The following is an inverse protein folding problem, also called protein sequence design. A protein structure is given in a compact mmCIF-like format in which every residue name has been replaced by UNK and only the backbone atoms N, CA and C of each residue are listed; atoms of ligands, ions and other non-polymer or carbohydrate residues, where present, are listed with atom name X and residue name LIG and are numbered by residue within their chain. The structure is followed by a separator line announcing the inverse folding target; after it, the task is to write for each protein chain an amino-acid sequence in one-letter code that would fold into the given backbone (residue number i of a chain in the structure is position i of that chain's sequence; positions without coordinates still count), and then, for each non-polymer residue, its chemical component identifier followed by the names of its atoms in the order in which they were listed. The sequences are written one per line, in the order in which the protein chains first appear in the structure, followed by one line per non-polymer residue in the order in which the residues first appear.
data_IF_933200241860
#
_entry.id   IF_933200241860
#
_cell.length_a   1.000
_cell.length_b   1.000
_cell.length_c   1.000
_cell.angle_alpha   90.00
_cell.angle_beta   90.00
_cell.angle_gamma   90.00
#
_symmetry.space_group_name_H-M   'P 1'
#
loop_
_entity.id
_entity.type
_entity.pdbx_description
1 polymer ?
#
# COMPACT_ATOMS: atom_id res chain seq x y z
N UNK A 1 -1.85 -9.23 9.70
CA UNK A 1 -2.55 -10.19 10.98
C UNK A 1 -2.09 -10.00 12.16
N UNK A 2 -1.03 -10.22 12.36
CA UNK A 2 -0.94 -10.22 13.71
C UNK A 2 -0.54 -8.82 14.42
N UNK A 3 -0.03 -7.44 13.32
CA UNK A 3 -0.20 -6.83 13.93
C UNK A 3 -1.85 -5.89 14.35
N UNK A 4 -2.27 -6.38 13.12
CA UNK A 4 -4.10 -5.77 12.98
C UNK A 4 -5.14 -6.71 14.69
N UNK A 5 -4.28 -7.86 15.02
CA UNK A 5 -4.88 -8.39 16.06
C UNK A 5 -4.32 -7.57 17.56
N UNK A 6 -2.90 -6.90 17.48
CA UNK A 6 -2.09 -6.48 18.51
C UNK A 6 -3.06 -4.95 18.45
N UNK A 7 -2.93 -4.77 17.95
CA UNK A 7 -4.18 -2.99 18.14
C UNK A 7 -5.29 -3.14 18.34
N UNK A 8 -5.85 -4.27 18.11
CA UNK A 8 -7.21 -4.60 18.47
C UNK A 8 -7.09 -5.12 20.23
N UNK A 9 -6.07 -5.81 20.43
CA UNK A 9 -5.63 -6.18 21.69
C UNK A 9 -5.61 -4.64 22.93
N UNK A 10 -4.79 -4.02 22.00
CA UNK A 10 -4.68 -2.65 22.78
C UNK A 10 -5.71 -2.09 22.74
N UNK A 11 -6.61 -2.01 21.95
CA UNK A 11 -7.93 -1.25 21.82
C UNK A 11 -8.60 -1.72 23.10
N UNK A 12 -8.89 -2.93 23.14
CA UNK A 12 -9.71 -3.69 24.45
C UNK A 12 -9.16 -3.78 25.49
N UNK A 13 -7.50 -3.52 25.85
CA UNK A 13 -7.28 -2.96 27.29
C UNK A 13 -7.50 -1.79 27.48
N UNK A 14 -7.09 -0.90 26.71
CA UNK A 14 -7.73 0.38 26.41
C UNK A 14 -9.06 0.82 27.00
N UNK A 15 -10.06 0.14 26.35
CA UNK A 15 -11.35 0.38 26.18
C UNK A 15 -11.81 -0.04 28.24
N UNK A 16 -11.06 -1.26 28.53
CA UNK A 16 -11.50 -1.29 30.22
C UNK A 16 -10.78 -0.59 31.39
N UNK A 17 -9.77 0.54 31.04
CA UNK A 17 -10.01 1.37 31.47
C UNK A 17 -10.51 2.80 32.42
N UNK A 18 -9.97 3.70 33.08
CA UNK A 18 -10.99 4.51 33.55
C UNK A 18 -10.93 6.19 32.53
N UNK A 19 -12.25 6.67 32.43
CA UNK A 19 -12.52 7.60 31.47
C UNK A 19 -11.91 8.18 30.69
N UNK A 20 -10.46 9.03 31.16
CA UNK A 20 -9.46 9.72 30.25
C UNK A 20 -8.58 8.37 29.82
N UNK A 21 -8.73 6.88 29.75
CA UNK A 21 -7.93 5.98 29.06
C UNK A 21 -9.17 5.72 27.64
N UNK A 22 -10.43 6.12 27.94
CA UNK A 22 -11.18 5.94 26.89
C UNK A 22 -11.16 7.13 25.60
N UNK A 23 -10.71 8.39 26.08
CA UNK A 23 -10.15 9.03 25.14
C UNK A 23 -9.43 8.85 24.19
N UNK A 24 -8.45 8.47 24.65
CA UNK A 24 -7.13 7.72 24.31
C UNK A 24 -7.41 6.41 23.26
N UNK A 25 -8.36 5.39 23.81
CA UNK A 25 -8.66 4.60 23.12
C UNK A 25 -9.82 5.14 21.54
N UNK A 26 -10.28 5.67 22.27
CA UNK A 26 -11.38 6.69 20.81
C UNK A 26 -10.51 7.13 19.96
N UNK A 27 -9.10 8.03 20.65
CA UNK A 27 -8.10 8.21 19.76
C UNK A 27 -7.83 8.02 18.95
N UNK A 28 -7.47 6.60 19.21
CA UNK A 28 -6.33 5.74 18.48
C UNK A 28 -6.90 4.90 17.43
N UNK A 29 -8.78 4.73 17.72
CA UNK A 29 -9.35 4.03 16.97
C UNK A 29 -10.20 5.35 15.53
N UNK A 30 -10.04 6.05 15.85
CA UNK A 30 -10.24 7.51 14.97
C UNK A 30 -9.19 7.46 13.91
N UNK A 31 -7.77 7.09 14.55
CA UNK A 31 -6.43 7.49 13.80
C UNK A 31 -6.63 6.07 12.80
N UNK A 32 -7.27 4.70 13.22
CA UNK A 32 -6.94 3.87 12.46
C UNK A 32 -7.75 3.69 11.50
N UNK A 33 -9.04 4.59 11.39
CA UNK A 33 -10.38 4.64 10.47
C UNK A 33 -9.58 5.66 9.41
N UNK A 34 -8.84 6.64 9.81
CA UNK A 34 -8.48 7.94 9.43
C UNK A 34 -7.54 6.95 8.16
N UNK A 35 -6.57 6.02 8.51
CA UNK A 35 -5.58 5.35 7.65
C UNK A 35 -6.00 4.40 6.93
N UNK A 36 -6.77 3.95 7.09
CA UNK A 36 -8.08 2.69 6.07
C UNK A 36 -8.48 3.58 5.45
N UNK A 37 -8.81 4.98 5.41
CA UNK A 37 -9.45 5.62 4.30
C UNK A 37 -8.38 6.58 3.40
N UNK A 38 -6.96 6.41 3.57
CA UNK A 38 -6.00 6.56 3.36
C UNK A 38 -5.72 5.93 2.03
N UNK A 39 -5.67 4.20 2.72
CA UNK A 39 -5.37 3.39 2.23
C UNK A 39 -6.10 3.03 1.29
N UNK A 40 -7.39 3.15 1.61
CA UNK A 40 -8.54 2.65 0.22
C UNK A 40 -8.45 4.15 -1.20
N UNK A 41 -7.76 5.16 -1.01
CA UNK A 41 -7.62 6.56 -1.47
C UNK A 41 -6.57 6.22 -2.52
N UNK A 42 -5.63 5.39 -1.68
CA UNK A 42 -4.19 4.99 -2.30
C UNK A 42 -4.32 3.95 -3.40
N UNK A 43 -5.02 3.00 -2.59
CA UNK A 43 -4.75 1.71 -4.00
C UNK A 43 -6.31 2.05 -4.67
N UNK A 44 -7.55 2.76 -5.21
CA UNK A 44 -8.06 2.98 -6.11
C UNK A 44 -7.55 3.52 -6.97
N UNK A 45 -6.89 4.89 -6.63
CA UNK A 45 -5.87 5.73 -7.47
C UNK A 45 -4.65 5.13 -7.89
N UNK A 46 -4.41 4.01 -8.13
CA UNK A 46 -2.67 3.66 -8.52
C UNK A 46 -1.91 4.46 -9.40
N UNK A 47 -2.93 5.25 -10.61
CA UNK A 47 -2.32 6.26 -11.41
C UNK A 47 -2.05 7.64 -10.60
N UNK A 48 -2.40 7.75 -9.90
CA UNK A 48 -1.74 8.81 -9.30
C UNK A 48 -0.93 9.00 -8.15
N UNK A 49 0.16 9.57 -7.77
CA UNK A 49 0.82 9.74 -6.75
C UNK A 49 0.84 11.04 -5.70
N UNK A 50 0.46 10.30 -4.54
CA UNK A 50 0.33 11.18 -3.35
C UNK A 50 1.77 11.21 -2.55
N UNK A 51 2.03 12.03 -2.24
CA UNK A 51 3.06 12.42 -0.82
C UNK A 51 2.80 12.52 0.34
N UNK A 52 3.52 12.25 0.92
CA UNK A 52 3.31 12.14 2.44
C UNK A 52 2.46 13.56 3.09
N UNK A 53 3.08 14.44 2.98
CA UNK A 53 2.96 16.48 2.93
C UNK A 53 1.25 16.30 2.23
N UNK A 54 0.90 15.85 1.04
CA UNK A 54 -0.40 16.18 0.35
C UNK A 54 -1.26 15.25 1.28
N UNK A 55 -1.07 13.91 1.41
CA UNK A 55 -1.93 13.02 2.22
C UNK A 55 -2.40 13.83 3.69
N UNK A 56 -1.21 14.34 4.87
CA UNK A 56 -1.40 14.94 5.78
C UNK A 56 -2.38 16.23 5.93
N UNK A 57 -2.34 17.16 4.54
CA UNK A 57 -2.41 18.58 4.30
C UNK A 57 -4.34 17.62 4.52
N UNK A 58 -4.87 16.73 3.15
CA UNK A 58 -6.02 16.42 3.10
C UNK A 58 -6.76 15.77 4.22
N UNK A 59 -6.32 15.04 5.08
CA UNK A 59 -6.76 14.06 6.26
C UNK A 59 -6.33 14.80 7.33
N UNK A 60 -5.77 16.07 7.79
CA UNK A 60 -5.49 17.07 8.73
C UNK A 60 -4.78 15.99 9.47
N UNK A 61 -3.89 15.73 9.68
CA UNK A 61 -3.42 14.18 10.39
C UNK A 61 -1.96 14.54 10.31
N UNK A 62 -0.92 14.75 11.46
CA UNK A 62 0.81 14.86 11.58
C UNK A 62 1.35 13.99 10.52
N UNK A 63 2.34 14.27 10.03
CA UNK A 63 3.56 13.47 9.02
C UNK A 63 3.72 12.37 9.65
N UNK A 64 4.21 12.03 10.69
CA UNK A 64 4.82 11.42 11.92
C UNK A 64 3.98 10.40 12.25
N UNK A 65 2.95 10.90 12.44
CA UNK A 65 1.44 10.24 12.91
C UNK A 65 1.05 9.18 12.01
N UNK A 66 0.69 9.91 10.54
CA UNK A 66 0.43 9.17 9.51
C UNK A 66 1.38 7.73 9.39
N UNK A 67 2.81 8.05 9.05
CA UNK A 67 3.79 6.96 8.88
C UNK A 67 3.46 5.79 10.46
N UNK A 68 3.28 6.10 10.88
CA UNK A 68 3.70 5.39 12.36
C UNK A 68 2.25 4.53 12.16
N UNK A 69 1.62 5.22 12.46
CA UNK A 69 -0.16 4.44 12.37
C UNK A 69 0.00 3.53 10.97
N UNK A 70 0.28 3.96 9.69
CA UNK A 70 0.07 3.11 8.41
C UNK A 70 0.94 1.68 8.68
N UNK A 71 2.67 2.00 9.67
CA UNK A 71 3.38 1.03 9.60
C UNK A 71 2.71 0.11 10.66
N UNK A 72 1.99 0.73 11.54
CA UNK A 72 1.57 -0.15 12.99
C UNK A 72 0.08 -1.05 12.03
N UNK A 73 -0.98 -0.52 11.22
CA UNK A 73 -1.92 -1.49 10.67
C UNK A 73 -1.53 -2.46 9.53
N UNK A 74 -0.55 -2.06 8.22
CA UNK A 74 -0.28 -2.39 7.44
C UNK A 74 0.99 -3.33 7.47
N UNK A 75 1.94 -3.13 8.34
CA UNK A 75 2.99 -4.01 8.68
C UNK A 75 4.05 -2.94 7.95
N UNK A 76 3.94 -2.52 7.01
CA UNK A 76 5.19 -1.55 6.43
C UNK A 76 4.83 -0.28 6.27
N UNK A 77 6.45 0.65 6.31
CA UNK A 77 5.97 1.94 5.70
C UNK A 77 5.31 2.10 4.49
N UNK A 78 4.65 3.07 4.07
CA UNK A 78 3.59 3.17 3.36
C UNK A 78 4.11 3.65 1.93
N UNK A 79 5.61 4.08 1.69
CA UNK A 79 6.62 3.87 0.43
C UNK A 79 6.31 2.27 0.28
N UNK A 80 7.04 1.62 0.92
CA UNK A 80 7.39 0.23 0.60
C UNK A 80 6.03 -0.51 0.33
N UNK A 81 5.05 -0.14 1.03
CA UNK A 81 3.78 -0.84 0.79
C UNK A 81 3.28 -0.97 -0.61
N UNK A 82 3.15 0.58 -0.59
CA UNK A 82 3.03 1.04 -1.88
C UNK A 82 3.48 0.49 -3.51
N UNK A 83 4.86 0.65 -3.17
CA UNK A 83 5.58 -0.03 -4.22
C UNK A 83 5.32 -1.50 -4.56
N UNK A 84 5.41 -2.41 -3.52
CA UNK A 84 5.14 -3.72 -3.75
C UNK A 84 3.23 -4.36 -4.14
N UNK A 85 2.19 -3.11 -3.74
CA UNK A 85 0.79 -3.13 -4.13
C UNK A 85 1.26 -2.90 -5.38
N UNK A 86 1.92 -2.13 -6.06
CA UNK A 86 1.69 -1.95 -7.09
C UNK A 86 2.39 -2.64 -8.11
N UNK A 87 3.41 -3.21 -7.65
CA UNK A 87 3.65 -4.53 -8.75
C UNK A 87 3.10 -5.86 -8.76
N UNK A 88 2.25 -5.63 -7.54
CA UNK A 88 0.86 -6.80 -7.50
C UNK A 88 0.23 -6.99 -8.18
N UNK A 89 -0.53 -5.54 -8.74
CA UNK A 89 -1.43 -4.88 -9.45
C UNK A 89 -0.87 -5.26 -11.11
N UNK A 90 0.29 -4.97 -11.40
CA UNK A 90 1.19 -5.20 -12.49
C UNK A 90 0.84 -6.50 -12.54
N UNK A 91 1.28 -7.75 -12.07
CA UNK A 91 1.09 -8.88 -12.34
C UNK A 91 0.44 -9.39 -12.90
N UNK A 92 -1.09 -9.23 -12.30
CA UNK A 92 -2.20 -9.12 -12.33
C UNK A 92 -2.43 -8.82 -13.85
N UNK A 93 -2.10 -7.55 -14.56
CA UNK A 93 -2.41 -6.91 -15.48
C UNK A 93 -1.94 -7.50 -16.56
N UNK A 94 -0.48 -8.00 -16.47
CA UNK A 94 0.24 -8.59 -16.90
C UNK A 94 0.11 -10.26 -17.77
N UNK A 95 -0.75 -10.59 -16.84
CA UNK A 95 -0.98 -11.61 -16.76
C UNK A 95 -3.25 -12.03 -17.61
N UNK A 96 -3.53 -11.24 -17.15
CA UNK A 96 -5.13 -11.08 -17.79
C UNK A 96 -5.17 -10.33 -18.93
N UNK A 97 -4.23 -9.33 -19.16
CA UNK A 97 -4.54 -8.52 -20.54
C UNK A 97 -3.39 -8.71 -21.45
N UNK A 98 -3.59 -7.96 -22.52
CA UNK A 98 -2.56 -8.19 -23.45
C UNK A 98 -1.82 -6.63 -23.93
N UNK A 99 -2.06 -5.59 -22.17
CA UNK A 99 -1.41 -4.68 -22.12
C UNK A 99 -0.43 -4.11 -22.40
N UNK A 100 0.26 -3.18 -23.36
CA UNK A 100 2.16 -3.11 -23.37
C UNK A 100 2.27 -2.63 -21.99
N UNK A 101 3.69 -3.44 -21.56
CA UNK A 101 4.76 -3.01 -20.78
C UNK A 101 4.34 -1.09 -20.01
N UNK A 102 4.37 -0.38 -21.13
CA UNK A 102 4.49 0.99 -21.16
C UNK A 102 2.75 1.31 -21.19
N UNK A 103 1.74 0.71 -21.07
CA UNK A 103 0.08 1.11 -20.92
C UNK A 103 0.44 0.47 -18.89
N UNK A 104 0.91 -0.95 -18.67
CA UNK A 104 0.90 -1.37 -17.44
C UNK A 104 1.38 -0.29 -16.61
N UNK A 105 3.02 0.39 -16.75
CA UNK A 105 3.17 1.09 -16.29
C UNK A 105 2.81 2.43 -16.19
N UNK A 106 1.92 3.52 -16.36
CA UNK A 106 1.10 4.19 -16.38
C UNK A 106 0.16 3.89 -15.51
N UNK A 107 -0.51 2.86 -15.73
CA UNK A 107 -1.90 2.63 -15.04
C UNK A 107 -1.97 2.18 -13.20
N UNK A 108 -0.46 1.49 -13.01
CA UNK A 108 0.18 1.55 -11.81
C UNK A 108 0.71 2.65 -11.39
N UNK A 109 0.80 3.58 -11.97
CA UNK A 109 1.14 5.48 -11.41
C UNK A 109 2.79 5.51 -11.49
N UNK A 110 3.65 4.30 -12.58
CA UNK A 110 4.92 4.84 -13.02
C UNK A 110 4.93 5.66 -14.10
N UNK A 111 5.73 6.90 -14.05
CA UNK A 111 5.62 7.89 -15.01
C UNK A 111 6.94 7.12 -16.24
N UNK A 112 7.72 6.72 -16.09
CA UNK A 112 8.20 5.94 -17.36
C UNK A 112 8.09 4.15 -17.13
N UNK A 113 8.69 3.56 -18.04
CA UNK A 113 8.61 1.97 -18.14
C UNK A 113 10.04 1.84 -17.69
N UNK A 114 11.19 2.42 -17.74
CA UNK A 114 12.01 2.51 -16.74
C UNK A 114 12.22 1.60 -15.56
N UNK A 115 11.87 3.03 -14.74
CA UNK A 115 11.11 3.36 -13.16
C UNK A 115 10.11 2.10 -13.03
N UNK A 116 9.40 1.26 -13.58
CA UNK A 116 8.26 0.79 -13.56
C UNK A 116 8.82 -0.53 -13.18
N UNK A 117 10.09 -0.96 -14.38
CA UNK A 117 10.61 -2.42 -14.63
C UNK A 117 11.77 -2.47 -13.60
N UNK A 118 12.57 -1.56 -13.25
CA UNK A 118 13.18 -1.60 -12.30
C UNK A 118 12.54 -1.95 -10.86
N UNK A 119 11.39 -1.11 -10.45
CA UNK A 119 10.58 -1.96 -9.31
C UNK A 119 10.04 -2.77 -9.03
N UNK A 120 9.69 -3.55 -10.42
CA UNK A 120 9.11 -4.86 -10.73
C UNK A 120 10.24 -5.66 -10.51
N UNK A 121 11.60 -5.24 -10.68
CA UNK A 121 12.50 -6.47 -10.73
C UNK A 121 13.14 -6.29 -9.24
N UNK A 122 13.00 -5.46 -8.69
CA UNK A 122 13.35 -5.72 -6.80
C UNK A 122 12.35 -6.31 -6.21
N UNK A 123 11.09 -6.31 -6.57
CA UNK A 123 9.94 -6.56 -6.14
C UNK A 123 10.16 -8.49 -6.24
N UNK A 124 10.17 -8.92 -7.53
CA UNK A 124 9.86 -10.08 -8.41
C UNK A 124 11.20 -10.99 -8.59
N UNK A 125 12.11 -10.01 -8.58
CA UNK A 125 13.48 -10.62 -8.87
C UNK A 125 13.43 -11.03 -10.63
N UNK A 126 12.40 -10.75 -11.26
CA UNK A 126 12.28 -10.67 -12.81
C UNK A 126 11.97 -9.50 -13.44
N UNK A 127 12.17 -8.94 -14.98
CA UNK A 127 11.82 -8.11 -15.63
C UNK A 127 10.44 -8.83 -16.11
N UNK A 128 9.33 -7.02 -16.42
CA UNK A 128 7.53 -7.68 -16.61
C UNK A 128 7.33 -8.55 -17.98
N UNK A 129 8.50 -8.07 -18.81
CA UNK A 129 8.45 -9.08 -19.85
C UNK A 129 8.58 -10.57 -19.71
N UNK A 130 9.58 -10.53 -19.13
CA UNK A 130 10.17 -12.20 -18.70
C UNK A 130 8.65 -12.47 -17.76
N UNK A 131 8.29 -12.13 -17.09
CA UNK A 131 6.79 -12.70 -16.30
C UNK A 131 5.75 -13.11 -17.23
N UNK A 132 5.81 -11.91 -17.76
CA UNK A 132 4.35 -12.31 -18.76
C UNK A 132 5.24 -13.39 -19.93
N UNK A 133 5.73 -13.73 -20.27
CA UNK A 133 6.32 -14.32 -21.31
C UNK A 133 6.50 -15.97 -20.65
N UNK A 134 7.17 -16.34 -19.33
CA UNK A 134 6.72 -16.95 -18.19
C UNK A 134 5.18 -17.82 -18.33
N UNK A 135 4.75 -16.46 -17.98
CA UNK A 135 3.20 -16.97 -17.46
C UNK A 135 2.68 -17.86 -18.40
N UNK A 136 2.44 -16.95 -20.09
CA UNK A 136 2.05 -17.60 -21.05
C UNK A 136 2.63 -18.87 -21.44
N UNK A 137 3.98 -18.91 -21.57
CA UNK A 137 4.18 -20.15 -22.18
C UNK A 137 5.13 -20.88 -20.64
N UNK A 138 4.56 -21.63 -19.78
CA UNK A 138 5.20 -22.13 -18.45
C UNK A 138 5.78 -23.29 -19.19
N UNK A 139 6.17 -24.02 -20.22
CA UNK A 139 6.61 -25.13 -20.80
C UNK A 139 7.71 -24.40 -21.11
N UNK A 140 7.91 -23.00 -21.86
CA UNK A 140 9.49 -22.58 -22.40
C UNK A 140 10.23 -22.20 -21.37
N UNK A 141 11.49 -23.27 -21.39
CA UNK A 141 12.73 -22.87 -20.03
C UNK A 141 13.40 -22.10 -20.78
#
# INVERSE_FOLDING_TARGET
PLLKLKVLELLIYLSCLKPREKELTQYFSQQTELIKEIHQQLTEHLEQRFTIEELSKQYLINTSTLKEVFKAVYGLPIATYMKEYRVHQAMKLLRETDATIADIAAQVGYETQGKFSKAFKDVTQVLPTKYRKNYQNPHSS
#
